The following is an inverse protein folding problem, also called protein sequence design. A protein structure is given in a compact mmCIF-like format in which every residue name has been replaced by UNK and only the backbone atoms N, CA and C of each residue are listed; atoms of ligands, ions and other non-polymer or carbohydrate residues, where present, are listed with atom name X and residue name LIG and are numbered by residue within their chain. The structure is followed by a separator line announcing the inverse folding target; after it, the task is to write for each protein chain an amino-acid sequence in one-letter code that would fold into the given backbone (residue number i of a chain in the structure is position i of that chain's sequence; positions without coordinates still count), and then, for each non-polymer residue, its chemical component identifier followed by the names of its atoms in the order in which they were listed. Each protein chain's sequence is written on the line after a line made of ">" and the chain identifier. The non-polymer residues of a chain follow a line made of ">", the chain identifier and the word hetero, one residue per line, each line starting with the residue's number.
data_IF_753520990396
#
_entry.id   IF_753520990396
#
_cell.length_a   1.000
_cell.length_b   1.000
_cell.length_c   1.000
_cell.angle_alpha   90.00
_cell.angle_beta   90.00
_cell.angle_gamma   90.00
#
_symmetry.space_group_name_H-M   'P 1'
#
loop_
_entity.id
_entity.type
_entity.pdbx_description
1 polymer ?
#
# COMPACT_ATOMS: atom_id res chain seq x y z
N UNK A 1 12.68 4.28 -16.25
CA UNK A 1 12.56 3.07 -15.55
C UNK A 1 11.98 3.02 -14.67
N UNK A 2 11.48 2.47 -13.64
CA UNK A 2 10.85 1.76 -12.77
C UNK A 2 11.50 2.48 -11.29
N UNK A 3 12.68 2.57 -11.29
CA UNK A 3 13.48 3.07 -10.34
C UNK A 3 13.69 4.43 -9.77
N UNK A 4 13.51 5.46 -11.26
CA UNK A 4 13.66 6.49 -11.90
C UNK A 4 12.29 7.40 -11.68
N UNK A 5 11.42 6.65 -11.67
CA UNK A 5 9.81 7.16 -11.25
C UNK A 5 9.20 6.87 -9.78
N UNK A 6 8.39 8.36 -9.53
CA UNK A 6 7.94 8.18 -8.38
C UNK A 6 6.19 7.44 -9.01
N UNK A 7 5.77 6.84 -8.02
CA UNK A 7 4.13 6.52 -8.06
C UNK A 7 3.82 5.42 -9.63
N UNK A 8 4.51 4.43 -9.46
CA UNK A 8 4.62 3.54 -10.28
C UNK A 8 3.63 2.89 -10.52
N UNK A 9 2.29 2.31 -11.51
CA UNK A 9 1.02 1.85 -11.46
C UNK A 9 2.08 0.50 -10.52
N UNK A 10 1.26 -0.37 -9.98
CA UNK A 10 0.91 -1.54 -9.41
C UNK A 10 -0.03 -2.44 -9.08
N UNK A 11 -0.23 -3.29 -8.88
CA UNK A 11 -1.34 -4.64 -8.02
C UNK A 11 -0.86 -4.90 -6.75
N UNK A 12 -1.05 -4.39 -5.61
CA UNK A 12 -1.47 -5.14 -4.53
C UNK A 12 -2.17 -6.08 -4.39
N UNK A 13 -1.45 -7.80 -3.87
CA UNK A 13 -2.39 -8.66 -3.71
C UNK A 13 -2.27 -9.63 -2.11
N UNK A 14 -2.84 -9.49 -1.43
CA UNK A 14 -2.69 -9.85 0.26
C UNK A 14 -3.32 -10.86 0.38
N UNK A 15 -2.66 -11.76 0.81
CA UNK A 15 -3.65 -13.21 1.53
C UNK A 15 -2.84 -13.63 2.32
N UNK A 16 -1.96 -14.36 2.16
CA UNK A 16 -0.82 -15.12 2.89
C UNK A 16 0.70 -14.44 2.94
N UNK A 17 0.79 -13.83 1.47
CA UNK A 17 1.81 -13.18 0.88
C UNK A 17 1.19 -11.86 0.49
N UNK A 18 2.18 -11.14 0.59
CA UNK A 18 2.37 -9.31 0.13
C UNK A 18 3.15 -9.35 -1.24
N UNK A 19 1.87 -9.93 -2.23
CA UNK A 19 2.74 -9.16 -3.88
C UNK A 19 2.13 -8.13 -4.48
N UNK A 20 3.41 -8.07 -5.35
CA UNK A 20 3.52 -6.22 -5.95
C UNK A 20 3.65 -7.01 -7.63
N UNK A 21 2.40 -6.66 -7.81
CA UNK A 21 2.65 -6.53 -9.94
C UNK A 21 2.97 -5.32 -10.63
N UNK A 22 3.69 -5.29 -11.12
CA UNK A 22 3.94 -4.19 -12.27
C UNK A 22 3.68 -4.91 -13.62
N UNK A 23 2.64 -4.26 -14.19
CA UNK A 23 1.77 -4.64 -15.64
C UNK A 23 2.62 -3.83 -17.17
N UNK A 24 3.60 -2.63 -16.65
CA UNK A 24 3.73 -2.04 -17.61
C UNK A 24 5.43 -3.09 -18.13
N UNK A 25 5.83 -3.50 -17.43
CA UNK A 25 7.01 -4.63 -17.98
C UNK A 25 6.64 -6.23 -18.71
N UNK A 26 7.37 -6.39 -19.61
CA UNK A 26 6.57 -7.74 -20.45
C UNK A 26 8.09 -8.62 -20.31
N UNK A 27 8.81 -8.97 -19.76
CA UNK A 27 7.33 -10.08 -18.94
C UNK A 27 7.39 -9.11 -17.69
N UNK A 28 5.71 -9.61 -17.10
CA UNK A 28 5.48 -9.30 -16.06
C UNK A 28 6.34 -9.48 -14.89
N UNK A 29 6.88 -8.03 -14.15
CA UNK A 29 7.36 -7.80 -12.88
C UNK A 29 6.57 -8.13 -11.60
N UNK A 30 7.63 -9.36 -10.61
CA UNK A 30 6.49 -9.30 -9.66
C UNK A 30 7.05 -9.25 -8.25
N UNK A 31 6.92 -8.42 -6.97
CA UNK A 31 8.03 -8.29 -6.00
C UNK A 31 6.93 -9.02 -5.05
N UNK A 32 7.85 -9.26 -3.87
CA UNK A 32 6.89 -9.88 -2.55
C UNK A 32 7.59 -8.86 -1.07
N UNK A 33 6.82 -8.35 -0.86
CA UNK A 33 7.38 -7.52 0.32
C UNK A 33 7.12 -8.47 1.66
N UNK A 34 8.33 -8.16 2.27
CA UNK A 34 8.81 -8.57 3.44
C UNK A 34 8.79 -8.32 4.52
N UNK A 35 8.29 -8.16 5.68
CA UNK A 35 8.65 -7.68 7.00
C UNK A 35 6.91 -6.64 7.26
N UNK A 36 5.82 -7.27 6.43
CA UNK A 36 4.89 -6.61 6.52
C UNK A 36 3.82 -7.11 7.70
N UNK A 37 2.66 -6.74 7.87
CA UNK A 37 1.91 -7.22 9.07
C UNK A 37 0.18 -6.46 8.30
N UNK A 38 -0.47 -7.87 8.30
CA UNK A 38 -1.55 -7.43 7.83
C UNK A 38 -2.34 -6.22 8.42
N UNK A 39 -2.23 -6.10 9.99
CA UNK A 39 -3.18 -5.24 10.66
C UNK A 39 -2.55 -3.70 10.24
N UNK A 40 -1.25 -3.38 9.91
CA UNK A 40 -0.83 -2.13 9.78
C UNK A 40 -1.74 -1.64 8.21
N UNK A 41 -1.91 -2.65 7.34
CA UNK A 41 -2.52 -2.54 6.48
C UNK A 41 -4.05 -2.22 6.32
N UNK A 42 -4.74 -3.23 7.22
CA UNK A 42 -6.04 -3.03 7.26
C UNK A 42 -6.59 -2.24 8.30
N UNK A 43 -5.67 -1.46 8.94
CA UNK A 43 -6.03 -0.08 9.81
C UNK A 43 -6.15 1.02 8.95
N UNK A 44 -5.23 0.84 7.49
CA UNK A 44 -5.52 2.16 6.45
C UNK A 44 -6.38 2.38 5.37
N UNK A 45 -6.80 0.89 5.23
CA UNK A 45 -7.19 -0.07 3.66
C UNK A 45 -8.26 -1.36 4.31
N UNK A 46 -9.38 -0.75 4.37
CA UNK A 46 -10.57 -1.48 4.49
C UNK A 46 -10.36 -2.87 3.57
N UNK A 47 -10.63 -4.14 4.54
CA UNK A 47 -10.35 -5.29 3.34
C UNK A 47 -11.70 -5.45 2.61
N UNK A 48 -11.50 -6.09 1.16
CA UNK A 48 -12.18 -6.51 0.29
C UNK A 48 -13.13 -7.18 0.78
N UNK A 49 -14.83 -7.16 0.40
CA UNK A 49 -15.50 -8.03 0.45
C UNK A 49 -15.45 -9.37 -0.93
N UNK A 50 -15.13 -10.27 -0.73
CA UNK A 50 -15.21 -11.70 -1.59
C UNK A 50 -14.19 -11.64 -2.51
N UNK A 51 -13.40 -13.03 -2.52
CA UNK A 51 -12.40 -13.40 -3.43
C UNK A 51 -11.52 -14.16 -2.87
N UNK A 52 -10.11 -14.61 -3.13
CA UNK A 52 -8.68 -15.23 -2.55
C UNK A 52 -8.44 -14.14 -1.51
N UNK A 53 -8.25 -12.79 -2.00
CA UNK A 53 -7.13 -12.21 -1.40
C UNK A 53 -7.96 -11.05 -0.35
N UNK A 54 -7.42 -10.86 0.51
CA UNK A 54 -7.74 -9.71 1.35
C UNK A 54 -7.66 -8.34 0.75
N UNK A 55 -6.83 -8.13 0.41
CA UNK A 55 -6.81 -6.79 -0.32
C UNK A 55 -6.00 -7.13 -1.64
N UNK A 56 -7.27 -7.17 -2.65
CA UNK A 56 -7.04 -6.84 -4.50
C UNK A 56 -7.14 -5.26 -4.66
N UNK A 57 -5.77 -4.28 -4.44
CA UNK A 57 -6.02 -3.14 -4.96
C UNK A 57 -5.20 -2.84 -6.08
N UNK A 58 -5.60 -2.03 -6.53
CA UNK A 58 -4.99 -1.04 -7.35
C UNK A 58 -3.64 -0.16 -6.81
N UNK A 59 -2.65 0.19 -6.89
CA UNK A 59 -1.45 0.80 -6.26
C UNK A 59 -0.45 1.92 -7.08
N UNK A 60 -0.17 2.55 -6.43
CA UNK A 60 0.89 3.98 -6.73
C UNK A 60 2.19 3.41 -5.90
N UNK A 61 3.28 3.06 -6.34
CA UNK A 61 4.40 2.34 -5.31
C UNK A 61 5.50 3.21 -6.13
N UNK A 62 6.25 3.97 -5.16
CA UNK A 62 8.03 4.65 -5.65
C UNK A 62 8.87 3.62 -4.51
N UNK A 63 10.20 2.90 -5.51
CA UNK A 63 11.00 1.99 -4.67
C UNK A 63 12.23 2.66 -5.13
N UNK A 64 13.13 2.68 -4.04
CA UNK A 64 14.15 2.68 -4.73
C UNK A 64 15.52 1.16 -4.52
N UNK A 65 16.45 1.57 -5.31
CA UNK A 65 17.62 0.04 -5.34
C UNK A 65 18.10 -0.40 -3.63
N UNK A 66 18.39 -1.09 -3.26
CA UNK A 66 19.17 -1.37 -1.73
C UNK A 66 20.36 -2.42 -2.13
N UNK A 67 20.21 -3.28 -2.75
CA UNK A 67 21.35 -4.55 -3.00
C UNK A 67 20.59 -5.73 -3.83
N UNK A 68 21.15 -6.13 -4.75
CA UNK A 68 20.49 -7.26 -5.67
C UNK A 68 19.15 -7.02 -6.28
N UNK A 69 18.62 -8.25 -5.83
CA UNK A 69 16.87 -7.92 -6.40
C UNK A 69 16.22 -6.91 -4.78
N UNK A 70 16.65 -6.73 -4.01
CA UNK A 70 16.47 -6.07 -2.46
C UNK A 70 16.34 -4.46 -3.09
N UNK A 71 15.18 -4.79 -2.51
CA UNK A 71 14.14 -2.85 -3.06
C UNK A 71 13.71 -2.13 -2.00
N UNK A 72 13.81 -1.20 -1.60
CA UNK A 72 12.75 -0.44 -0.24
C UNK A 72 11.67 -0.07 -0.67
N UNK A 73 10.28 -0.03 -0.46
CA UNK A 73 9.31 0.81 -0.54
C UNK A 73 9.58 2.21 0.09
N UNK A 74 9.42 3.31 -1.22
CA UNK A 74 9.99 4.41 -0.37
C UNK A 74 8.35 5.17 0.03
N UNK A 75 7.13 4.96 -0.58
CA UNK A 75 6.02 4.99 -0.34
C UNK A 75 5.23 4.11 -1.33
N UNK A 76 3.82 3.97 -0.70
CA UNK A 76 2.83 3.01 -1.17
C UNK A 76 1.18 3.57 -1.51
N UNK A 77 0.69 4.06 -2.12
CA UNK A 77 -1.10 4.51 -1.91
C UNK A 77 -1.73 3.20 -2.69
N UNK A 78 -2.89 3.26 -2.27
CA UNK A 78 -3.42 1.98 -2.64
C UNK A 78 -5.01 2.62 -3.47
N UNK A 79 -5.71 2.13 -4.30
CA UNK A 79 -6.92 3.22 -4.30
C UNK A 79 -7.91 1.81 -3.75
N UNK A 80 -8.99 2.72 -3.14
CA UNK A 80 -10.08 2.49 -2.42
C UNK A 80 -11.20 3.40 -3.31
N UNK A 81 -12.30 2.42 -3.45
CA UNK A 81 -13.33 3.03 -4.33
C UNK A 81 -14.58 3.91 -3.19
N UNK A 82 -14.76 4.69 -3.74
CA UNK A 82 -15.64 6.01 -3.26
C UNK A 82 -14.39 6.82 -2.15
N UNK A 83 -13.29 6.40 -2.20
CA UNK A 83 -12.15 7.16 -1.17
C UNK A 83 -11.10 7.66 -1.96
N UNK A 84 -10.82 7.30 -2.65
CA UNK A 84 -9.72 7.76 -3.93
C UNK A 84 -8.77 7.14 -3.11
N UNK A 85 -7.27 7.43 -3.55
CA UNK A 85 -5.75 6.73 -3.43
C UNK A 85 -5.67 7.38 -1.70
N UNK A 86 -5.30 6.16 -0.96
CA UNK A 86 -5.17 6.11 0.29
C UNK A 86 -3.34 6.10 0.41
N UNK A 87 -2.76 6.24 1.04
CA UNK A 87 -1.51 6.57 1.46
C UNK A 87 -1.66 5.27 2.59
N UNK A 88 -0.74 4.30 2.31
CA UNK A 88 -0.49 3.25 3.39
C UNK A 88 0.64 3.49 4.18
N UNK A 89 1.84 3.66 2.78
CA UNK A 89 3.32 4.02 3.08
C UNK A 89 3.70 5.14 2.54
N UNK A 90 4.10 6.38 3.69
CA UNK A 90 5.29 7.27 3.13
C UNK A 90 6.65 7.79 4.14
N UNK A 91 7.21 7.52 3.56
CA UNK A 91 8.87 8.14 3.93
C UNK A 91 9.14 6.86 4.65
N UNK A 92 9.11 5.57 3.86
CA UNK A 92 9.34 4.46 3.83
C UNK A 92 8.72 3.74 5.36
N UNK A 93 8.02 4.38 6.22
CA UNK A 93 7.09 3.94 7.14
C UNK A 93 5.54 4.03 7.22
N UNK A 94 4.75 3.71 7.81
CA UNK A 94 3.36 3.29 7.39
C UNK A 94 2.63 4.75 8.15
N UNK A 95 1.96 5.28 7.24
CA UNK A 95 1.37 6.50 8.15
C UNK A 95 0.57 6.45 9.12
N UNK A 96 0.70 7.28 10.09
CA UNK A 96 0.24 6.87 11.22
C UNK A 96 -1.08 7.98 11.20
N UNK A 97 -2.48 7.73 12.09
CA UNK A 97 -3.76 7.39 11.74
C UNK A 97 -3.02 9.26 12.45
N UNK A 98 -3.73 10.67 11.85
CA UNK A 98 -4.33 11.34 12.93
C UNK A 98 -5.86 10.74 13.51
N UNK A 99 -5.85 10.90 14.49
CA UNK A 99 -6.67 10.78 15.54
C UNK A 99 -7.39 11.73 15.36
N UNK A 100 -8.71 11.81 14.21
CA UNK A 100 -9.75 12.93 14.33
C UNK A 100 -9.66 13.21 15.90
N UNK A 101 -9.53 13.90 16.62
CA UNK A 101 -10.02 15.04 17.89
C UNK A 101 -11.52 14.86 18.24
N UNK A 102 -12.35 14.26 18.78
CA UNK A 102 -13.70 14.12 19.26
C UNK A 102 -13.60 15.82 18.97
N UNK A 103 -14.51 16.53 18.08
CA UNK A 103 -15.11 17.95 17.96
C UNK A 103 -15.55 18.24 19.42
N UNK A 104 -15.02 19.17 19.89
CA UNK A 104 -15.49 19.54 21.30
C UNK A 104 -16.93 19.34 22.02
N UNK A 105 -17.46 19.71 21.09
CA UNK A 105 -19.08 19.68 21.15
C UNK A 105 -19.94 18.05 21.35
N UNK A 106 -18.91 16.91 21.48
CA UNK A 106 -19.13 15.97 21.91
C UNK A 106 -18.09 15.42 23.07
N UNK A 107 -17.49 16.09 23.56
CA UNK A 107 -16.38 16.09 24.65
C UNK A 107 -17.87 16.13 25.83
N UNK A 108 -18.50 16.65 25.78
CA UNK A 108 -19.36 16.89 27.53
C UNK A 108 -21.14 16.95 27.07
N UNK A 109 -21.64 15.68 26.97
CA UNK A 109 -22.84 15.05 26.82
C UNK A 109 -23.24 13.80 28.39
#
# INVERSE_FOLDING_TARGET
>A
MLLETRDNPCLCKIYENFEIIFFEFIPEMTGIVNEWNIKDIDERVLAGVGGKYIHYKHGLITVSHQIDDLYIIESLKMFVRGEGWITVIENREYVDFIEEEEPDWLKNN
#
